data_IF_238088817337
#
_entry.id   IF_238088817337
#
_cell.length_a   1.000
_cell.length_b   1.000
_cell.length_c   1.000
_cell.angle_alpha   90.00
_cell.angle_beta   90.00
_cell.angle_gamma   90.00
#
_symmetry.space_group_name_H-M   'P 1'
#
loop_
_entity.id
_entity.type
_entity.pdbx_description
1 polymer ?
#
# COMPACT_ATOMS: atom_id res chain seq x y z
N UNK A 1 -19.38 -0.56 0.73
CA UNK A 1 -19.08 1.03 0.77
C UNK A 1 -18.62 2.47 -0.12
N UNK A 2 -18.86 3.39 -0.07
CA UNK A 2 -18.93 4.43 -1.21
C UNK A 2 -17.69 4.96 -0.31
N UNK A 3 -16.18 5.36 -1.22
CA UNK A 3 -15.29 6.34 -1.09
C UNK A 3 -16.24 7.34 -0.70
N UNK A 4 -15.48 7.83 0.67
CA UNK A 4 -15.67 9.29 0.90
C UNK A 4 -14.53 9.84 1.31
N UNK A 5 -14.32 11.20 1.27
CA UNK A 5 -13.50 12.26 1.45
C UNK A 5 -12.70 11.55 2.97
N UNK A 6 -13.67 11.67 4.10
CA UNK A 6 -12.95 10.93 5.07
C UNK A 6 -12.03 9.57 5.40
N UNK A 7 -13.15 8.85 4.31
CA UNK A 7 -12.62 7.21 4.34
C UNK A 7 -10.80 7.51 3.59
N UNK A 8 -11.39 7.81 2.41
CA UNK A 8 -9.63 8.26 1.33
C UNK A 8 -8.75 8.56 2.79
N UNK A 9 -8.89 9.70 3.42
CA UNK A 9 -8.25 10.49 4.42
C UNK A 9 -7.40 9.20 5.53
N UNK A 10 -8.07 8.67 6.01
CA UNK A 10 -8.26 7.52 6.90
C UNK A 10 -7.11 6.87 6.12
N UNK A 11 -7.50 5.62 5.16
CA UNK A 11 -6.72 4.63 4.61
C UNK A 11 -5.26 6.00 4.28
N UNK A 12 -5.35 6.59 3.43
CA UNK A 12 -4.02 7.31 2.87
C UNK A 12 -3.18 7.54 4.57
N UNK A 13 -3.83 7.86 6.00
CA UNK A 13 -2.93 7.73 6.89
C UNK A 13 -2.45 6.49 7.28
N UNK A 14 -3.46 5.35 7.27
CA UNK A 14 -2.58 4.17 7.23
C UNK A 14 -1.60 3.97 6.77
N UNK A 15 -1.57 3.85 5.41
CA UNK A 15 -0.45 4.04 4.11
C UNK A 15 1.12 4.44 4.52
N UNK A 16 0.82 5.82 4.88
CA UNK A 16 1.86 6.86 5.40
C UNK A 16 2.44 6.23 7.02
N UNK A 17 1.47 5.60 7.73
CA UNK A 17 1.46 4.79 9.14
C UNK A 17 2.52 3.97 8.94
N UNK A 18 2.16 3.11 7.88
CA UNK A 18 2.95 1.75 7.62
C UNK A 18 4.28 2.02 7.10
N UNK A 19 4.41 2.66 6.25
CA UNK A 19 5.57 3.11 5.26
C UNK A 19 6.90 4.00 6.52
N UNK A 20 5.86 4.41 7.48
CA UNK A 20 7.15 5.60 7.81
C UNK A 20 7.44 4.18 9.59
N UNK A 21 6.73 3.44 9.82
CA UNK A 21 7.29 1.90 10.56
C UNK A 21 8.07 1.40 10.23
N UNK A 22 7.88 0.62 8.63
CA UNK A 22 8.88 0.34 7.64
C UNK A 22 10.44 0.66 7.80
N UNK A 23 9.92 2.21 7.34
CA UNK A 23 11.61 2.87 7.34
C UNK A 23 11.91 3.01 8.77
N UNK A 24 11.87 3.24 10.09
CA UNK A 24 12.29 3.27 10.84
C UNK A 24 12.74 1.95 11.64
N UNK A 25 12.34 0.89 10.97
CA UNK A 25 12.54 -0.28 11.38
C UNK A 25 13.39 -0.82 10.52
N UNK A 26 13.82 -0.38 9.71
CA UNK A 26 15.35 -0.38 8.09
C UNK A 26 15.89 0.51 9.08
N UNK A 27 16.22 1.49 9.63
CA UNK A 27 16.95 2.04 10.53
C UNK A 27 17.64 1.14 11.51
N UNK A 28 17.11 0.10 12.22
CA UNK A 28 17.49 -0.60 13.07
C UNK A 28 18.46 -1.61 12.34
N UNK A 29 17.65 -2.22 11.90
CA UNK A 29 18.15 -3.55 10.56
C UNK A 29 19.68 -3.02 10.15
N UNK A 30 19.74 -1.62 9.48
CA UNK A 30 21.24 -1.83 8.86
C UNK A 30 22.25 -1.89 9.78
N UNK A 31 22.29 -1.85 11.04
CA UNK A 31 23.56 -1.87 11.77
C UNK A 31 23.41 -3.67 11.98
N UNK A 32 22.51 -4.94 12.04
CA UNK A 32 22.16 -6.18 12.14
C UNK A 32 22.39 -6.75 10.66
N UNK A 33 21.81 -6.21 9.75
CA UNK A 33 21.73 -6.34 7.80
C UNK A 33 22.35 -5.68 7.58
N UNK A 34 23.26 -4.63 6.75
CA UNK A 34 23.81 -3.98 6.04
C UNK A 34 23.42 -3.99 4.54
N UNK A 35 23.06 -5.18 4.25
CA UNK A 35 22.29 -5.37 2.71
C UNK A 35 20.50 -5.51 3.04
N UNK A 36 19.77 -5.10 2.52
CA UNK A 36 18.10 -5.48 2.76
C UNK A 36 17.72 -6.53 2.32
N UNK A 37 17.56 -7.59 3.01
CA UNK A 37 16.79 -9.12 2.44
C UNK A 37 16.14 -8.89 1.78
N UNK A 38 15.39 -9.57 0.68
CA UNK A 38 14.61 -9.44 -0.45
C UNK A 38 12.89 -9.98 0.37
N UNK A 39 13.34 -10.85 0.92
CA UNK A 39 11.89 -11.08 1.86
C UNK A 39 11.28 -10.10 2.42
N UNK A 40 12.25 -8.95 3.17
CA UNK A 40 11.72 -8.06 4.20
C UNK A 40 10.81 -7.13 2.73
N UNK A 41 11.87 -6.13 1.69
CA UNK A 41 11.30 -5.64 0.52
C UNK A 41 10.23 -6.52 -0.07
N UNK A 42 9.52 -7.73 -0.21
CA UNK A 42 8.73 -8.70 -0.69
C UNK A 42 7.24 -8.35 0.20
N UNK A 43 7.72 -8.48 1.07
CA UNK A 43 6.78 -7.92 2.60
C UNK A 43 5.70 -6.79 2.41
N UNK A 44 7.02 -5.84 2.26
CA UNK A 44 6.45 -4.09 2.44
C UNK A 44 5.61 -4.21 1.03
N UNK A 45 6.29 -4.54 -0.37
CA UNK A 45 5.45 -4.37 -1.50
C UNK A 45 4.09 -5.41 -1.60
N UNK A 46 3.67 -6.25 -0.67
CA UNK A 46 2.62 -7.29 -0.72
C UNK A 46 1.28 -6.47 0.09
N UNK A 47 2.24 -5.63 1.10
CA UNK A 47 1.57 -4.84 2.23
C UNK A 47 1.00 -4.06 1.70
N UNK A 48 1.72 -2.87 1.47
CA UNK A 48 1.40 -1.91 0.52
C UNK A 48 -0.04 -2.53 -0.86
N UNK A 49 0.55 -3.25 -1.81
CA UNK A 49 -0.43 -3.44 -2.56
C UNK A 49 -2.15 -3.78 -2.01
N UNK A 50 -1.86 -4.44 -1.25
CA UNK A 50 -3.25 -5.54 -0.64
C UNK A 50 -3.82 -3.85 -0.52
N UNK A 51 -3.00 -2.64 0.09
CA UNK A 51 -3.82 -1.53 1.00
C UNK A 51 -4.36 -0.86 -0.18
N UNK A 52 -3.66 -0.88 -1.51
CA UNK A 52 -3.86 0.98 -2.36
C UNK A 52 -5.25 -0.35 -3.80
N UNK A 53 -4.87 -1.70 -3.54
CA UNK A 53 -6.05 -2.46 -4.07
C UNK A 53 -7.32 -2.35 -3.62
N UNK A 54 -7.55 -2.12 -2.00
CA UNK A 54 -8.31 -1.80 -1.70
C UNK A 54 -8.95 -0.25 -1.55
N UNK A 55 -8.26 0.39 -1.84
CA UNK A 55 -8.20 2.04 -1.72
C UNK A 55 -8.95 2.11 -3.53
N UNK A 56 -8.68 0.71 -4.46
CA UNK A 56 -9.14 0.99 -5.66
C UNK A 56 -10.50 0.31 -5.99
N UNK A 57 -10.52 -0.53 -4.93
CA UNK A 57 -12.18 -1.31 -4.86
C UNK A 57 -13.00 -0.23 -4.59
N UNK A 58 -12.64 0.19 -3.69
CA UNK A 58 -13.67 1.40 -2.77
C UNK A 58 -14.03 2.58 -3.79
N UNK A 59 -12.73 3.29 -4.92
CA UNK A 59 -12.35 4.04 -6.01
C UNK A 59 -13.76 3.70 -6.91
N UNK A 60 -13.98 2.33 -6.89
CA UNK A 60 -15.17 1.48 -7.90
C UNK A 60 -14.26 1.35 -9.31
N UNK A 61 -12.44 1.58 -9.38
CA UNK A 61 -11.76 1.24 -10.54
C UNK A 61 -12.24 0.23 -11.49
N UNK A 62 -12.51 -1.26 -10.80
CA UNK A 62 -12.35 -2.19 -11.33
C UNK A 62 -14.02 -2.14 -12.37
N UNK A 63 -14.68 -1.29 -11.80
CA UNK A 63 -15.88 -1.06 -12.61
C UNK A 63 -15.54 -0.35 -13.62
N UNK A 64 -14.51 0.90 -13.88
CA UNK A 64 -13.87 1.54 -14.60
C UNK A 64 -13.50 0.93 -16.09
N UNK A 65 -12.59 -0.73 -15.60
CA UNK A 65 -11.98 -1.47 -16.21
C UNK A 65 -13.47 -2.46 -17.22
N UNK A 66 -14.22 -2.61 -16.60
CA UNK A 66 -14.85 -3.44 -17.46
C UNK A 66 -15.86 -2.59 -18.19
N UNK A 67 -15.63 -0.90 -18.69
CA UNK A 67 -16.52 -0.77 -19.50
C UNK A 67 -15.23 0.20 -20.50
N UNK A 68 -14.16 -0.28 -20.49
CA UNK A 68 -13.34 -0.71 -21.04
C UNK A 68 -13.85 -1.29 -22.51
N UNK A 69 -13.79 -0.98 -23.31
CA UNK A 69 -14.05 -1.58 -24.57
C UNK A 69 -12.54 -2.26 -24.85
N UNK A 70 -12.49 -3.45 -25.42
CA UNK A 70 -11.18 -4.47 -25.41
C UNK A 70 -10.63 -3.56 -26.50
N UNK A 71 -9.64 -3.48 -26.14
CA UNK A 71 -8.44 -2.69 -27.01
C UNK A 71 -7.40 -3.33 -27.46
#
# INVERSE_FOLDING_TARGET
>A
MKLTKIRFSQLAGYIAKNAATWSAESLDLVEAYPEMRPDAVYRFTDEMRARLDRLDELAGRAALQKDAPDV
#
